data_IF_113037634666
#
_entry.id   IF_113037634666
#
_cell.length_a   1.000
_cell.length_b   1.000
_cell.length_c   1.000
_cell.angle_alpha   90.00
_cell.angle_beta   90.00
_cell.angle_gamma   90.00
#
_symmetry.space_group_name_H-M   'P 1'
#
loop_
_entity.id
_entity.type
_entity.pdbx_description
1 polymer ?
#
# COMPACT_ATOMS: atom_id res chain seq x y z
N UNK A 1 -12.57 -79.35 -16.99
CA UNK A 1 -13.13 -78.24 -16.20
C UNK A 1 -12.15 -77.13 -16.32
N UNK A 2 -12.51 -76.14 -17.30
CA UNK A 2 -11.55 -74.63 -18.05
C UNK A 2 -11.61 -75.23 -19.68
N UNK A 3 -11.97 -74.45 -20.64
CA UNK A 3 -11.80 -74.56 -21.66
C UNK A 3 -13.24 -74.58 -22.18
N UNK A 4 -14.19 -73.60 -21.71
CA UNK A 4 -15.74 -73.22 -22.34
C UNK A 4 -16.41 -71.74 -22.22
N UNK A 5 -15.60 -70.58 -22.27
CA UNK A 5 -16.36 -69.35 -22.25
C UNK A 5 -15.21 -68.16 -23.03
N UNK A 6 -14.71 -68.61 -24.32
CA UNK A 6 -14.06 -67.99 -25.67
C UNK A 6 -14.69 -68.40 -27.21
N UNK A 7 -16.28 -68.54 -26.89
CA UNK A 7 -16.57 -68.43 -28.60
C UNK A 7 -17.89 -68.02 -28.62
N UNK A 8 -18.47 -67.06 -28.35
CA UNK A 8 -19.73 -66.17 -28.44
C UNK A 8 -19.37 -64.79 -28.60
N UNK A 9 -18.54 -63.96 -29.34
CA UNK A 9 -18.28 -62.63 -29.46
C UNK A 9 -17.40 -62.63 -30.61
N UNK A 10 -17.54 -63.82 -31.89
CA UNK A 10 -17.48 -62.95 -33.08
C UNK A 10 -18.61 -63.30 -34.15
N UNK A 11 -19.57 -62.64 -34.20
CA UNK A 11 -20.51 -62.87 -34.85
C UNK A 11 -21.39 -61.28 -34.69
N UNK A 12 -20.57 -60.03 -34.57
CA UNK A 12 -21.41 -58.88 -34.75
C UNK A 12 -20.33 -57.54 -35.31
N UNK A 13 -19.93 -57.95 -36.19
CA UNK A 13 -19.17 -56.77 -36.86
C UNK A 13 -18.80 -57.24 -39.25
N UNK A 14 -20.21 -57.60 -39.13
CA UNK A 14 -20.11 -57.70 -40.59
C UNK A 14 -21.27 -56.90 -41.73
N UNK A 15 -21.61 -55.58 -41.27
CA UNK A 15 -22.68 -54.79 -41.70
C UNK A 15 -22.29 -53.30 -41.46
N UNK A 16 -20.99 -53.07 -41.33
CA UNK A 16 -20.80 -51.45 -42.26
C UNK A 16 -19.88 -51.24 -43.32
N UNK A 17 -20.65 -51.03 -43.88
CA UNK A 17 -20.25 -50.66 -45.49
C UNK A 17 -19.23 -49.43 -44.85
N UNK A 18 -17.75 -49.25 -45.22
CA UNK A 18 -16.72 -48.67 -45.54
C UNK A 18 -16.45 -48.46 -46.74
N UNK A 19 -16.77 -46.83 -47.43
CA UNK A 19 -16.92 -46.70 -48.67
C UNK A 19 -15.22 -45.71 -48.84
N UNK A 20 -14.22 -47.06 -49.49
CA UNK A 20 -13.10 -46.50 -49.72
C UNK A 20 -13.10 -44.99 -50.39
N UNK A 21 -12.36 -44.28 -49.44
CA UNK A 21 -11.57 -42.73 -49.72
C UNK A 21 -10.02 -42.94 -49.55
N UNK A 22 -9.55 -43.35 -50.64
CA UNK A 22 -8.19 -43.16 -51.13
C UNK A 22 -7.17 -41.90 -51.00
N UNK A 23 -6.83 -41.64 -49.63
CA UNK A 23 -5.77 -40.30 -50.01
C UNK A 23 -4.07 -41.37 -50.43
N UNK A 24 -3.70 -40.63 -51.14
CA UNK A 24 -2.22 -40.95 -51.62
C UNK A 24 -1.11 -40.38 -50.58
N UNK A 25 -0.28 -41.42 -50.72
CA UNK A 25 1.07 -41.23 -50.00
C UNK A 25 1.49 -39.71 -50.34
N UNK A 26 1.86 -39.07 -49.12
CA UNK A 26 2.81 -37.83 -49.19
C UNK A 26 3.54 -38.31 -47.29
N UNK A 27 4.67 -38.70 -47.92
CA UNK A 27 5.29 -38.50 -46.30
C UNK A 27 5.65 -37.48 -46.43
N UNK A 28 5.88 -36.79 -45.15
CA UNK A 28 6.58 -35.72 -44.62
C UNK A 28 6.98 -36.56 -43.32
N UNK A 29 8.57 -36.20 -42.12
CA UNK A 29 8.95 -36.28 -41.40
C UNK A 29 9.75 -34.97 -40.71
N UNK A 30 9.49 -34.94 -39.54
CA UNK A 30 10.31 -33.65 -39.09
C UNK A 30 9.65 -33.95 -37.35
N UNK A 31 10.68 -33.74 -36.72
CA UNK A 31 10.70 -34.58 -34.82
C UNK A 31 10.21 -33.53 -34.00
N UNK A 32 9.78 -33.98 -32.85
CA UNK A 32 9.36 -32.94 -31.31
C UNK A 32 8.77 -31.93 -32.12
N UNK A 33 7.30 -32.27 -31.56
CA UNK A 33 6.04 -31.10 -31.04
C UNK A 33 4.64 -31.90 -30.77
N UNK A 34 4.22 -31.21 -29.68
CA UNK A 34 3.07 -32.03 -29.47
C UNK A 34 1.87 -30.85 -30.32
N UNK A 35 1.47 -32.55 -30.57
CA UNK A 35 -0.24 -31.67 -31.80
C UNK A 35 -0.78 -31.53 -30.81
N UNK A 36 -1.64 -30.00 -31.11
CA UNK A 36 -3.08 -29.30 -30.31
C UNK A 36 -4.04 -30.11 -31.30
N UNK A 37 -4.74 -30.73 -31.41
CA UNK A 37 -6.41 -30.98 -31.83
C UNK A 37 -7.16 -30.03 -31.67
N UNK A 38 -7.37 -28.54 -32.40
CA UNK A 38 -8.37 -27.97 -32.46
C UNK A 38 -9.35 -28.78 -32.96
N UNK A 39 -10.44 -28.86 -32.57
CA UNK A 39 -12.24 -29.42 -33.52
C UNK A 39 -12.95 -27.69 -33.65
N UNK A 40 -13.45 -27.89 -34.32
CA UNK A 40 -14.37 -26.60 -34.38
C UNK A 40 -15.63 -27.67 -35.54
N UNK A 41 -16.24 -28.02 -35.11
CA UNK A 41 -17.79 -28.02 -35.57
C UNK A 41 -19.06 -27.04 -35.30
N UNK A 42 -19.44 -26.76 -36.25
CA UNK A 42 -20.39 -25.89 -35.97
C UNK A 42 -21.44 -26.84 -35.41
N UNK A 43 -21.86 -27.20 -34.32
CA UNK A 43 -23.13 -27.68 -34.50
C UNK A 43 -24.45 -27.68 -34.90
N UNK A 44 -24.49 -28.75 -35.66
CA UNK A 44 -26.08 -28.35 -36.01
C UNK A 44 -26.98 -30.12 -36.53
N UNK A 45 -27.18 -31.15 -35.37
CA UNK A 45 -28.31 -31.90 -35.53
C UNK A 45 -28.63 -32.29 -34.46
N UNK A 46 -29.95 -32.35 -34.32
CA UNK A 46 -30.67 -32.59 -33.11
C UNK A 46 -30.28 -33.64 -32.57
N UNK A 47 -30.10 -34.42 -31.73
CA UNK A 47 -29.80 -35.92 -31.25
C UNK A 47 -31.06 -36.04 -29.70
N UNK A 48 -31.85 -36.58 -30.19
CA UNK A 48 -32.68 -37.49 -29.21
C UNK A 48 -32.02 -38.82 -28.85
N UNK A 49 -31.97 -39.15 -27.42
CA UNK A 49 -32.50 -40.49 -26.91
C UNK A 49 -31.32 -40.57 -25.64
N UNK A 50 -31.83 -40.55 -24.41
CA UNK A 50 -31.16 -40.93 -23.20
C UNK A 50 -30.75 -42.24 -23.16
N UNK A 51 -29.88 -42.84 -22.55
CA UNK A 51 -28.49 -42.60 -21.50
C UNK A 51 -27.68 -43.25 -21.53
N UNK A 52 -26.54 -43.83 -21.85
CA UNK A 52 -25.70 -44.81 -21.11
C UNK A 52 -24.19 -44.47 -20.65
N UNK A 53 -23.77 -45.03 -19.66
CA UNK A 53 -22.91 -44.80 -18.85
C UNK A 53 -21.25 -44.99 -19.48
N UNK A 54 -20.74 -44.12 -19.70
CA UNK A 54 -19.21 -44.14 -20.05
C UNK A 54 -18.67 -44.06 -19.18
N UNK A 55 -18.06 -45.09 -18.07
CA UNK A 55 -16.70 -45.40 -17.47
C UNK A 55 -15.81 -44.97 -17.77
N UNK A 56 -14.80 -43.96 -18.16
CA UNK A 56 -14.02 -43.91 -18.26
C UNK A 56 -12.54 -44.16 -17.52
N UNK A 57 -11.68 -45.10 -17.50
CA UNK A 57 -11.19 -45.58 -16.51
C UNK A 57 -9.61 -44.11 -16.30
N UNK A 58 -10.06 -43.72 -15.02
CA UNK A 58 -9.26 -42.25 -14.52
C UNK A 58 -7.77 -42.82 -14.62
N UNK A 59 -6.84 -42.89 -15.44
CA UNK A 59 -4.94 -42.67 -15.03
C UNK A 59 -5.02 -41.33 -14.49
N UNK A 60 -4.81 -41.25 -12.64
CA UNK A 60 -4.55 -40.38 -11.95
C UNK A 60 -3.72 -38.93 -12.59
N UNK A 61 -4.02 -38.14 -13.26
CA UNK A 61 -3.08 -36.93 -13.69
C UNK A 61 -4.37 -35.94 -12.57
N UNK A 62 -3.60 -35.00 -11.81
CA UNK A 62 -4.48 -34.08 -11.24
C UNK A 62 -5.78 -33.46 -11.84
N UNK A 63 -6.98 -33.85 -11.07
CA UNK A 63 -7.91 -32.92 -11.81
C UNK A 63 -7.86 -31.46 -11.56
N UNK A 64 -7.46 -30.76 -12.61
CA UNK A 64 -7.83 -29.99 -13.32
C UNK A 64 -9.96 -30.10 -12.44
N UNK A 65 -9.93 -29.55 -11.70
CA UNK A 65 -11.17 -29.37 -11.10
C UNK A 65 -11.88 -27.93 -12.22
N UNK A 66 -11.83 -28.47 -13.33
CA UNK A 66 -12.88 -26.72 -13.93
C UNK A 66 -14.30 -27.07 -13.40
N UNK A 67 -14.68 -26.36 -12.18
CA UNK A 67 -15.42 -26.14 -11.41
C UNK A 67 -16.53 -25.53 -12.85
N UNK A 68 -17.73 -26.40 -12.67
CA UNK A 68 -18.69 -26.34 -13.54
C UNK A 68 -19.23 -25.00 -13.18
N UNK A 69 -18.87 -24.01 -14.72
CA UNK A 69 -20.37 -23.17 -14.88
C UNK A 69 -19.78 -21.86 -14.36
N UNK A 70 -18.71 -21.14 -14.40
CA UNK A 70 -18.26 -19.85 -14.97
C UNK A 70 -17.11 -19.21 -15.11
N UNK A 71 -16.43 -20.50 -15.51
CA UNK A 71 -14.84 -19.88 -15.78
C UNK A 71 -14.99 -19.93 -17.38
N UNK A 72 -14.76 -18.39 -18.50
CA UNK A 72 -14.46 -18.80 -19.68
C UNK A 72 -13.32 -18.05 -20.22
N UNK A 73 -12.32 -18.72 -20.53
CA UNK A 73 -11.12 -18.15 -21.18
C UNK A 73 -11.82 -17.97 -22.68
N UNK A 74 -11.33 -16.86 -23.28
CA UNK A 74 -11.83 -15.96 -23.93
C UNK A 74 -11.58 -15.76 -25.11
N UNK A 75 -11.32 -16.13 -26.57
CA UNK A 75 -10.60 -15.84 -27.87
C UNK A 75 -9.42 -15.03 -27.62
N UNK A 76 -9.26 -13.92 -26.78
CA UNK A 76 -8.85 -12.60 -26.57
C UNK A 76 -7.26 -13.22 -25.66
N UNK A 77 -7.65 -14.23 -25.04
CA UNK A 77 -6.59 -14.68 -23.98
C UNK A 77 -6.97 -14.07 -22.47
N UNK A 78 -8.40 -13.60 -22.48
CA UNK A 78 -8.56 -13.02 -21.15
C UNK A 78 -9.11 -13.96 -19.99
N UNK A 79 -9.23 -14.39 -19.51
CA UNK A 79 -9.28 -15.17 -17.88
C UNK A 79 -10.26 -14.12 -17.11
N UNK A 80 -11.59 -15.11 -16.83
CA UNK A 80 -12.30 -14.35 -15.88
C UNK A 80 -12.55 -15.77 -14.95
N UNK A 81 -12.63 -15.40 -13.37
CA UNK A 81 -12.76 -16.20 -11.87
C UNK A 81 -14.30 -15.66 -11.75
N UNK A 82 -15.27 -16.20 -12.17
CA UNK A 82 -16.56 -15.57 -11.45
C UNK A 82 -17.37 -14.68 -11.98
N UNK A 83 -16.44 -14.68 -13.86
CA UNK A 83 -17.40 -14.00 -14.58
C UNK A 83 -17.05 -14.11 -15.97
N UNK A 84 -18.05 -14.49 -17.18
CA UNK A 84 -17.86 -15.08 -18.12
C UNK A 84 -17.14 -13.91 -19.32
N UNK A 85 -17.61 -12.36 -19.16
CA UNK A 85 -17.11 -11.70 -19.61
C UNK A 85 -16.21 -10.50 -19.15
N UNK A 86 -14.91 -10.87 -18.65
CA UNK A 86 -13.74 -10.04 -17.86
C UNK A 86 -13.53 -9.14 -19.08
N UNK A 87 -13.38 -7.39 -18.26
CA UNK A 87 -13.03 -6.58 -18.94
C UNK A 87 -11.41 -6.53 -18.45
N UNK A 88 -10.50 -6.95 -18.50
CA UNK A 88 -9.35 -7.13 -18.29
C UNK A 88 -9.06 -8.42 -18.56
N UNK A 89 -7.76 -8.48 -19.07
CA UNK A 89 -6.99 -10.14 -19.05
C UNK A 89 -7.16 -11.08 -17.85
N UNK A 90 -6.96 -10.70 -16.64
CA UNK A 90 -6.89 -11.46 -15.51
C UNK A 90 -8.57 -10.59 -14.95
N UNK A 91 -9.69 -11.33 -14.23
CA UNK A 91 -10.63 -10.71 -13.63
C UNK A 91 -11.03 -11.32 -12.63
N UNK A 92 -11.13 -11.55 -11.19
CA UNK A 92 -11.80 -12.12 -9.98
C UNK A 92 -13.09 -11.27 -9.63
N UNK A 93 -14.14 -11.96 -9.93
CA UNK A 93 -15.64 -11.26 -9.56
C UNK A 93 -16.62 -12.37 -9.20
N UNK A 94 -16.59 -12.16 -7.71
CA UNK A 94 -18.01 -12.85 -7.39
C UNK A 94 -19.16 -11.46 -6.93
N UNK A 95 -20.19 -11.72 -7.12
CA UNK A 95 -21.43 -10.92 -7.17
C UNK A 95 -22.24 -11.40 -6.00
N UNK A 96 -21.41 -11.99 -5.06
CA UNK A 96 -22.07 -12.52 -3.43
C UNK A 96 -21.57 -11.34 -2.40
N UNK A 97 -21.44 -12.05 -0.95
CA UNK A 97 -21.27 -11.11 -0.24
C UNK A 97 -19.95 -11.07 0.56
N UNK A 98 -19.16 -12.42 -0.13
CA UNK A 98 -18.16 -12.90 0.54
C UNK A 98 -17.22 -12.17 -0.72
N UNK A 99 -15.46 -11.69 -0.14
CA UNK A 99 -14.42 -10.99 -0.53
C UNK A 99 -14.12 -11.49 -2.25
N UNK A 100 -13.62 -10.86 -3.11
CA UNK A 100 -12.35 -11.39 -3.97
C UNK A 100 -11.32 -11.20 -3.69
N UNK A 101 -10.80 -12.43 -3.02
CA UNK A 101 -9.68 -12.61 -2.77
C UNK A 101 -8.38 -13.15 -3.72
N UNK A 102 -7.31 -12.91 -3.81
CA UNK A 102 -6.42 -13.43 -4.81
C UNK A 102 -4.82 -13.87 -3.22
N UNK A 103 -5.23 -15.27 -3.38
CA UNK A 103 -4.12 -16.25 -2.19
C UNK A 103 -3.15 -16.11 -2.81
N UNK A 104 -1.82 -15.05 -2.83
CA UNK A 104 -0.43 -15.88 -3.24
C UNK A 104 0.34 -16.40 -2.20
N UNK A 105 0.73 -17.36 -1.98
CA UNK A 105 1.50 -17.94 -0.84
C UNK A 105 2.82 -18.85 -1.37
N UNK A 106 3.52 -19.33 -0.56
CA UNK A 106 4.99 -19.49 -0.98
C UNK A 106 6.00 -18.53 -0.28
N UNK A 107 7.32 -19.18 -0.24
CA UNK A 107 8.62 -18.20 0.27
C UNK A 107 8.53 -16.83 -0.69
N UNK A 108 8.64 -15.90 0.05
CA UNK A 108 8.70 -14.55 -0.30
C UNK A 108 7.86 -14.13 -1.52
N UNK A 109 6.17 -14.74 -1.31
CA UNK A 109 5.26 -14.66 -2.17
C UNK A 109 5.12 -12.89 -2.37
N UNK A 110 4.85 -12.74 -3.92
CA UNK A 110 4.94 -11.24 -4.29
C UNK A 110 4.45 -11.04 -5.39
N UNK A 111 3.40 -9.92 -5.85
CA UNK A 111 2.96 -9.71 -7.21
C UNK A 111 4.33 -8.93 -8.01
N UNK A 112 4.25 -8.99 -8.92
CA UNK A 112 5.20 -7.73 -9.94
C UNK A 112 4.65 -7.58 -10.67
N UNK A 113 5.20 -5.95 -11.15
CA UNK A 113 5.07 -5.01 -11.94
C UNK A 113 5.99 -4.50 -12.87
N UNK A 114 5.98 -4.19 -13.67
CA UNK A 114 7.17 -3.99 -15.10
C UNK A 114 6.27 -3.72 -16.00
N UNK A 115 7.26 -2.77 -17.11
CA UNK A 115 6.69 -2.61 -18.43
C UNK A 115 7.32 -3.58 -19.44
N UNK A 116 8.07 -4.61 -18.87
CA UNK A 116 8.83 -5.44 -19.59
C UNK A 116 8.40 -6.62 -19.95
N UNK A 117 8.27 -7.70 -20.72
CA UNK A 117 7.67 -8.89 -20.49
C UNK A 117 8.54 -10.10 -19.55
N UNK A 118 9.20 -9.62 -19.27
CA UNK A 118 10.28 -10.45 -18.50
C UNK A 118 10.40 -9.83 -17.31
N UNK A 119 10.81 -10.49 -16.30
CA UNK A 119 11.65 -9.43 -15.02
C UNK A 119 12.69 -9.08 -15.31
N UNK A 120 13.10 -7.56 -15.30
CA UNK A 120 14.19 -7.17 -15.52
C UNK A 120 15.26 -7.32 -15.05
N UNK A 121 16.37 -7.40 -15.28
CA UNK A 121 17.80 -8.12 -14.52
C UNK A 121 18.65 -6.45 -14.06
N UNK A 122 18.15 -5.24 -14.05
CA UNK A 122 19.24 -4.36 -13.77
C UNK A 122 17.93 -3.28 -13.48
N UNK A 123 18.03 -1.84 -12.65
CA UNK A 123 17.13 -1.33 -12.07
C UNK A 123 17.03 -0.41 -12.84
N UNK A 124 17.52 -0.32 -14.04
CA UNK A 124 17.03 0.94 -15.24
C UNK A 124 15.68 0.83 -15.38
N UNK A 125 14.77 -0.44 -15.54
CA UNK A 125 13.56 -0.36 -16.61
C UNK A 125 12.43 -0.13 -14.96
N UNK A 126 11.54 0.22 -15.24
CA UNK A 126 10.66 0.65 -14.45
C UNK A 126 9.95 -0.75 -14.03
N UNK A 127 10.11 -1.10 -12.53
CA UNK A 127 9.39 -2.08 -11.73
C UNK A 127 9.09 -1.76 -10.73
N UNK A 128 8.29 -2.41 -9.92
CA UNK A 128 7.82 -2.52 -8.49
C UNK A 128 7.23 -3.75 -8.16
N UNK A 129 7.36 -4.08 -7.01
CA UNK A 129 6.60 -5.57 -6.39
C UNK A 129 5.82 -4.81 -5.01
N UNK A 130 5.02 -6.00 -4.63
CA UNK A 130 4.49 -6.08 -3.67
C UNK A 130 3.74 -7.39 -3.38
N UNK A 131 4.78 -7.58 -1.48
CA UNK A 131 4.69 -9.15 -1.18
C UNK A 131 5.23 -9.20 0.77
N UNK A 132 5.52 -10.14 0.89
CA UNK A 132 5.59 -10.09 2.05
C UNK A 132 7.09 -10.97 2.27
N UNK A 133 7.88 -10.08 2.87
CA UNK A 133 9.35 -10.43 3.54
C UNK A 133 9.48 -12.01 4.36
N UNK A 134 9.72 -12.83 3.89
CA UNK A 134 9.63 -14.49 4.48
C UNK A 134 11.05 -14.91 4.96
N UNK A 135 12.12 -14.01 4.98
CA UNK A 135 13.40 -14.36 5.20
C UNK A 135 14.25 -12.79 5.61
N UNK A 136 14.98 -12.80 6.09
CA UNK A 136 15.90 -11.11 6.56
C UNK A 136 16.55 -11.03 4.84
N UNK A 137 16.64 -9.65 4.81
CA UNK A 137 16.73 -8.95 3.34
C UNK A 137 15.99 -9.31 2.41
N UNK A 138 14.96 -10.03 2.14
CA UNK A 138 13.82 -10.76 1.09
C UNK A 138 12.72 -9.08 0.94
N UNK A 139 13.53 -8.72 -0.48
CA UNK A 139 12.93 -7.46 -1.10
C UNK A 139 13.61 -6.09 -0.81
N UNK A 140 13.58 -5.91 0.44
CA UNK A 140 14.75 -4.55 1.03
C UNK A 140 16.32 -5.25 1.72
N UNK A 141 17.05 -5.08 1.98
CA UNK A 141 18.40 -5.05 2.22
C UNK A 141 17.61 -5.33 3.74
N UNK A 142 17.05 -4.49 4.46
CA UNK A 142 16.61 -3.83 5.76
C UNK A 142 15.45 -4.60 5.92
N UNK A 143 15.02 -5.55 5.14
CA UNK A 143 13.51 -6.29 5.73
C UNK A 143 13.44 -7.63 6.35
N UNK A 144 12.70 -7.87 7.34
CA UNK A 144 12.87 -8.85 8.27
C UNK A 144 11.44 -9.95 7.74
N UNK A 145 11.79 -11.02 8.23
CA UNK A 145 10.61 -11.84 8.00
C UNK A 145 9.33 -11.54 8.85
N UNK A 146 8.06 -11.22 8.02
CA UNK A 146 6.87 -10.86 8.29
C UNK A 146 6.44 -9.23 7.58
N UNK A 147 7.45 -8.83 7.25
CA UNK A 147 7.16 -7.61 6.80
C UNK A 147 6.51 -7.53 5.52
N UNK A 148 5.47 -6.37 5.59
CA UNK A 148 4.74 -6.52 4.31
C UNK A 148 5.32 -5.17 3.39
N UNK A 149 6.00 -5.74 2.31
CA UNK A 149 6.91 -4.50 1.48
C UNK A 149 6.09 -4.44 0.23
N UNK A 150 5.73 -2.77 0.09
CA UNK A 150 5.57 -2.16 -1.24
C UNK A 150 7.04 -1.59 -1.52
N UNK A 151 7.39 -2.02 -2.55
CA UNK A 151 8.87 -1.64 -3.33
C UNK A 151 8.65 -1.21 -4.93
N UNK A 152 9.28 0.19 -5.09
CA UNK A 152 9.71 0.76 -5.98
C UNK A 152 11.33 0.56 -6.37
N UNK A 153 11.63 -0.49 -7.29
CA UNK A 153 12.91 -1.03 -7.39
C UNK A 153 13.69 -0.12 -8.58
N UNK A 154 12.71 0.93 -9.07
CA UNK A 154 13.32 1.85 -10.18
C UNK A 154 14.10 2.99 -9.70
N UNK A 155 15.31 2.61 -10.51
CA UNK A 155 16.34 4.18 -10.20
C UNK A 155 15.65 5.20 -10.22
N UNK A 156 15.38 6.32 -8.89
CA UNK A 156 14.68 7.42 -9.34
C UNK A 156 12.73 7.34 -9.24
N UNK A 157 12.21 5.49 -8.67
CA UNK A 157 10.89 5.56 -8.95
C UNK A 157 10.52 6.46 -7.51
N UNK A 158 9.56 6.57 -7.42
CA UNK A 158 8.72 6.91 -6.26
C UNK A 158 7.54 6.08 -6.00
N UNK A 159 6.68 5.89 -4.45
CA UNK A 159 5.86 5.59 -4.30
C UNK A 159 4.65 6.87 -4.19
N UNK A 160 3.80 7.09 -4.93
CA UNK A 160 2.57 7.72 -4.81
C UNK A 160 1.31 7.55 -4.36
N UNK A 161 0.34 8.37 -3.77
CA UNK A 161 -0.88 8.11 -3.51
C UNK A 161 -2.00 9.08 -3.31
N UNK A 162 -2.84 8.65 -4.18
CA UNK A 162 -3.67 9.79 -5.02
C UNK A 162 -5.60 9.60 -4.19
N UNK A 163 -5.96 11.16 -4.43
CA UNK A 163 -7.28 10.48 -4.56
C UNK A 163 -8.12 11.45 -5.61
N UNK A 164 -9.58 11.31 -6.06
CA UNK A 164 -10.26 11.76 -7.06
C UNK A 164 -9.58 12.27 -8.26
N UNK A 165 -9.89 13.00 -9.60
CA UNK A 165 -9.43 12.83 -10.24
C UNK A 165 -9.21 14.76 -10.89
N UNK A 166 -8.23 15.04 -11.59
CA UNK A 166 -8.06 15.93 -12.12
C UNK A 166 -9.20 16.91 -12.63
N UNK A 167 -9.20 18.18 -12.75
CA UNK A 167 -10.00 19.10 -13.13
C UNK A 167 -11.06 18.54 -15.07
N UNK A 168 -10.14 17.98 -15.59
CA UNK A 168 -10.06 17.10 -17.07
C UNK A 168 -10.57 15.58 -16.64
N UNK A 169 -10.67 15.08 -15.74
CA UNK A 169 -11.48 13.89 -15.28
C UNK A 169 -10.01 13.00 -15.87
N UNK A 170 -9.26 13.37 -15.94
CA UNK A 170 -8.37 12.41 -16.70
C UNK A 170 -7.34 11.60 -16.11
N UNK A 171 -6.79 12.10 -15.06
CA UNK A 171 -5.49 11.36 -14.22
C UNK A 171 -6.05 11.78 -12.64
N UNK A 172 -5.94 11.02 -12.06
CA UNK A 172 -5.90 10.71 -10.25
C UNK A 172 -4.84 12.13 -9.89
N UNK A 173 -5.33 13.06 -8.58
CA UNK A 173 -4.68 13.76 -8.37
C UNK A 173 -3.69 13.10 -7.12
N UNK A 174 -2.17 13.55 -6.90
CA UNK A 174 -1.48 13.20 -6.09
C UNK A 174 -1.76 14.12 -5.03
N UNK A 175 -1.90 13.08 -3.35
CA UNK A 175 -1.76 13.66 -2.14
C UNK A 175 -0.98 13.68 -1.33
N UNK A 176 0.17 12.27 -1.89
CA UNK A 176 1.39 12.12 -1.24
C UNK A 176 1.54 11.26 -1.40
N UNK A 177 3.78 11.37 -1.67
CA UNK A 177 4.44 10.68 -2.13
C UNK A 177 5.45 10.14 -1.13
N UNK A 178 5.85 9.27 -1.45
CA UNK A 178 7.34 8.83 -1.04
C UNK A 178 8.38 9.06 -2.21
N UNK A 179 9.42 9.85 -2.15
CA UNK A 179 10.25 10.22 -3.17
C UNK A 179 11.54 9.19 -3.10
N UNK A 180 12.17 8.61 -4.15
CA UNK A 180 13.27 8.25 -4.21
C UNK A 180 14.73 8.75 -3.52
N UNK A 181 15.04 9.60 -3.02
CA UNK A 181 15.81 10.25 -1.68
C UNK A 181 15.03 10.18 -0.69
N UNK A 182 13.90 9.40 -0.40
CA UNK A 182 13.53 8.83 1.14
C UNK A 182 12.50 10.25 1.53
N UNK A 183 12.61 11.19 0.51
CA UNK A 183 11.36 12.31 2.06
C UNK A 183 9.97 12.17 1.57
N UNK A 184 9.20 12.03 2.41
CA UNK A 184 7.63 11.93 2.44
C UNK A 184 7.38 13.63 2.29
N UNK A 185 6.72 13.68 1.28
CA UNK A 185 6.05 14.65 0.69
C UNK A 185 4.56 14.69 1.37
N UNK A 186 3.55 15.38 1.23
CA UNK A 186 1.73 16.04 1.45
C UNK A 186 1.67 17.36 1.13
N UNK A 187 0.63 16.82 0.32
CA UNK A 187 0.15 18.21 -1.38
C UNK A 187 1.77 18.76 -1.79
N UNK A 188 3.15 17.95 -1.90
CA UNK A 188 4.24 18.48 -2.43
C UNK A 188 4.94 17.63 -3.27
N UNK A 189 5.11 17.85 -4.68
CA UNK A 189 5.13 17.03 -5.54
C UNK A 189 6.75 17.03 -5.29
N UNK A 190 7.71 18.00 -4.88
CA UNK A 190 8.91 17.87 -4.61
C UNK A 190 9.68 18.01 -3.22
N UNK A 191 9.36 17.32 -2.32
CA UNK A 191 9.41 17.45 -1.12
C UNK A 191 11.12 17.69 -0.79
N UNK A 192 11.56 18.41 -0.32
CA UNK A 192 12.97 19.12 0.13
C UNK A 192 13.54 18.97 1.78
N UNK A 193 12.36 18.57 2.64
CA UNK A 193 12.59 17.54 4.07
C UNK A 193 11.81 16.48 3.88
N UNK A 194 12.99 15.90 4.56
CA UNK A 194 12.11 14.41 4.99
C UNK A 194 11.00 14.23 5.18
N UNK A 195 10.37 15.04 5.94
CA UNK A 195 8.42 15.40 5.61
C UNK A 195 8.48 16.68 5.37
N UNK A 196 7.77 16.90 4.23
CA UNK A 196 6.79 18.55 3.62
C UNK A 196 5.83 18.40 3.81
N UNK A 197 5.47 19.29 4.08
CA UNK A 197 3.77 19.36 4.36
C UNK A 197 3.44 20.56 3.74
N UNK A 198 2.75 20.84 2.44
CA UNK A 198 2.29 22.35 2.17
C UNK A 198 0.79 21.96 2.63
N UNK A 199 0.32 23.12 3.87
CA UNK A 199 -0.95 23.28 4.23
C UNK A 199 -0.48 22.96 6.06
N UNK A 200 -1.37 22.74 6.78
CA UNK A 200 -1.70 22.94 8.29
C UNK A 200 -1.29 21.29 8.67
N UNK A 201 -0.27 21.03 9.96
CA UNK A 201 -0.20 20.01 10.16
C UNK A 201 -0.61 20.36 11.81
N UNK A 202 -1.77 19.44 12.12
CA UNK A 202 -2.66 19.19 13.58
C UNK A 202 -2.04 17.84 14.59
N UNK A 203 -0.92 17.71 15.48
CA UNK A 203 -0.88 17.23 16.74
C UNK A 203 -2.05 16.58 17.31
N UNK A 204 -2.57 15.96 17.76
CA UNK A 204 -3.68 15.60 18.62
C UNK A 204 -3.05 14.56 19.69
N UNK A 205 -3.81 14.88 20.92
CA UNK A 205 -3.72 14.07 22.06
C UNK A 205 -1.64 14.02 22.78
N UNK A 206 -1.42 15.13 22.48
CA UNK A 206 -0.04 15.42 22.70
C UNK A 206 -0.06 15.57 24.36
N UNK A 207 0.39 14.45 25.34
CA UNK A 207 1.51 14.64 26.48
C UNK A 207 1.67 15.97 27.05
N UNK A 208 0.74 16.28 28.33
CA UNK A 208 1.54 17.57 28.87
C UNK A 208 2.79 17.15 29.87
N UNK A 209 3.95 17.42 29.55
CA UNK A 209 5.60 17.41 30.19
C UNK A 209 6.36 18.64 30.10
N UNK A 210 6.84 19.11 31.07
CA UNK A 210 8.00 19.52 30.80
C UNK A 210 9.12 19.80 29.80
N UNK A 211 9.10 20.59 29.30
CA UNK A 211 10.02 20.19 27.57
C UNK A 211 10.28 21.25 26.69
N UNK A 212 10.94 21.25 25.95
CA UNK A 212 11.91 21.78 24.82
C UNK A 212 10.65 22.10 24.24
N UNK A 213 10.49 23.75 23.79
CA UNK A 213 9.77 24.52 23.32
C UNK A 213 10.17 24.55 21.27
N UNK A 214 9.56 23.94 20.45
CA UNK A 214 9.93 23.66 19.24
C UNK A 214 9.96 25.18 18.67
N UNK A 215 10.85 25.54 18.11
CA UNK A 215 10.69 27.13 16.79
C UNK A 215 10.71 26.09 15.44
N UNK A 216 10.61 27.13 14.47
CA UNK A 216 10.76 27.34 13.01
C UNK A 216 11.77 27.92 12.44
N UNK A 217 12.71 27.34 11.56
CA UNK A 217 13.51 28.18 11.04
C UNK A 217 12.73 29.40 9.38
N UNK A 218 13.95 29.91 8.82
CA UNK A 218 13.39 30.54 7.50
C UNK A 218 13.10 29.90 6.67
N UNK A 219 12.93 28.58 6.32
CA UNK A 219 13.08 27.25 5.74
C UNK A 219 11.58 26.72 5.91
N UNK A 220 11.25 26.42 7.53
CA UNK A 220 10.32 26.32 8.09
C UNK A 220 10.85 24.57 8.67
N UNK A 221 12.02 24.30 9.08
CA UNK A 221 12.62 23.07 9.41
C UNK A 221 12.10 23.44 11.33
N UNK A 222 11.29 22.22 11.64
CA UNK A 222 11.39 22.62 12.82
C UNK A 222 12.34 22.28 13.83
N UNK A 223 12.85 23.16 14.79
CA UNK A 223 14.17 22.99 15.59
C UNK A 223 13.88 23.07 16.64
N UNK A 224 14.85 23.10 17.89
CA UNK A 224 14.59 22.97 19.43
C UNK A 224 15.13 24.57 19.38
N UNK A 225 14.31 24.81 20.96
CA UNK A 225 14.40 26.41 21.25
C UNK A 225 15.74 26.04 21.80
N UNK A 226 17.27 26.76 21.59
CA UNK A 226 17.91 26.98 22.29
C UNK A 226 18.07 27.68 23.65
N UNK A 227 16.81 28.84 23.41
CA UNK A 227 16.33 29.89 24.58
C UNK A 227 15.66 29.43 25.71
N UNK A 228 16.37 28.93 27.12
CA UNK A 228 15.28 28.63 27.94
C UNK A 228 14.30 29.03 27.97
N UNK A 229 13.11 28.60 26.92
CA UNK A 229 11.72 29.24 27.77
C UNK A 229 11.51 28.46 28.87
N UNK A 230 11.65 28.77 29.78
CA UNK A 230 11.07 28.10 31.27
C UNK A 230 9.34 28.36 31.25
N UNK A 231 8.43 26.96 30.99
CA UNK A 231 7.77 26.78 31.59
C UNK A 231 6.87 27.65 32.24
N UNK A 232 6.90 28.65 32.93
CA UNK A 232 6.28 29.13 34.26
C UNK A 232 5.78 28.08 35.13
N UNK A 233 6.10 26.96 35.28
CA UNK A 233 5.29 26.46 36.80
C UNK A 233 5.52 27.12 38.02
N UNK A 234 5.66 28.34 37.96
CA UNK A 234 6.19 29.14 38.78
C UNK A 234 5.66 30.55 39.14
N UNK A 235 4.38 30.75 38.48
CA UNK A 235 3.34 32.09 38.85
C UNK A 235 3.53 32.23 40.17
N UNK A 236 3.04 30.98 41.22
CA UNK A 236 3.06 31.06 42.78
C UNK A 236 5.04 31.88 43.01
N UNK A 237 5.85 30.97 43.10
CA UNK A 237 6.35 31.48 43.44
C UNK A 237 7.50 32.67 42.99
N UNK A 238 7.09 33.10 41.72
CA UNK A 238 7.81 34.10 41.37
C UNK A 238 7.14 35.70 41.63
N UNK A 239 5.46 35.47 41.69
CA UNK A 239 4.98 36.30 42.05
C UNK A 239 4.99 36.76 43.74
N UNK A 240 5.12 35.68 44.12
CA UNK A 240 5.57 35.74 45.43
C UNK A 240 6.62 36.62 46.17
N UNK A 241 7.97 36.21 45.29
CA UNK A 241 9.22 37.11 45.08
C UNK A 241 9.03 38.60 44.82
N UNK A 242 8.51 38.58 44.09
CA UNK A 242 7.95 40.29 43.07
C UNK A 242 7.04 40.80 44.13
N UNK A 243 5.86 40.23 45.13
CA UNK A 243 5.17 40.76 45.62
C UNK A 243 6.08 41.38 47.34
N UNK A 244 7.13 40.52 47.88
CA UNK A 244 8.13 40.68 48.37
C UNK A 244 9.02 42.06 48.27
N UNK A 245 9.34 42.18 47.13
CA UNK A 245 10.69 43.27 46.81
C UNK A 245 9.66 44.29 46.66
N UNK A 246 8.31 44.52 45.93
CA UNK A 246 7.56 45.37 45.64
C UNK A 246 7.18 45.85 47.69
N UNK A 247 6.66 45.29 48.23
CA UNK A 247 6.47 45.10 49.49
C UNK A 247 7.72 46.30 50.39
N UNK A 248 8.93 45.44 50.23
CA UNK A 248 10.30 45.99 50.75
C UNK A 248 10.68 47.78 49.93
N UNK A 249 10.12 47.77 49.02
CA UNK A 249 10.46 48.97 48.44
C UNK A 249 9.48 50.39 49.10
N UNK A 250 8.08 49.64 49.04
CA UNK A 250 7.26 50.78 49.82
C UNK A 250 7.90 51.00 50.86
N UNK A 251 8.09 49.89 52.13
CA UNK A 251 8.30 50.48 53.37
C UNK A 251 9.95 51.28 53.06
N UNK A 252 10.90 50.99 52.09
CA UNK A 252 12.08 52.17 52.20
C UNK A 252 11.75 53.32 51.82
N UNK A 253 10.51 53.44 51.04
CA UNK A 253 9.78 54.47 50.22
C UNK A 253 9.43 55.57 51.58
N UNK A 254 8.58 55.12 51.85
CA UNK A 254 7.93 55.62 53.51
C UNK A 254 8.76 56.27 54.64
N UNK A 255 9.90 55.30 54.87
CA UNK A 255 11.07 55.87 55.67
C UNK A 255 11.61 56.47 55.33
N UNK A 256 11.82 57.04 54.10
CA UNK A 256 12.69 58.02 53.35
C UNK A 256 11.64 59.21 53.53
N UNK A 257 10.49 59.16 52.79
CA UNK A 257 9.66 60.71 53.72
C UNK A 257 9.32 60.78 54.79
N UNK A 258 9.54 59.88 55.74
CA UNK A 258 9.20 60.35 57.17
C UNK A 258 10.78 61.35 57.51
N UNK A 259 12.04 60.76 56.84
CA UNK A 259 13.57 61.50 57.33
C UNK A 259 13.37 62.39 56.54
N UNK A 260 12.75 62.72 55.09
CA UNK A 260 12.76 64.31 54.61
C UNK A 260 11.53 65.07 55.12
N UNK A 261 10.93 64.38 56.02
CA UNK A 261 9.63 65.37 56.71
C UNK A 261 10.32 65.61 58.15
N UNK A 262 10.87 65.27 58.39
CA UNK A 262 11.87 65.61 59.75
C UNK A 262 13.45 66.37 59.72
N UNK A 263 13.70 66.32 58.37
CA UNK A 263 14.42 67.09 58.63
C UNK A 263 14.17 68.53 57.95
N UNK A 264 12.66 68.42 57.43
CA UNK A 264 11.89 69.80 56.78
C UNK A 264 11.57 70.37 58.27
N UNK A 265 11.52 69.78 59.61
CA UNK A 265 11.23 70.03 60.53
C UNK A 265 12.34 70.55 61.45
N UNK A 266 13.46 69.68 61.19
CA UNK A 266 14.59 70.45 62.16
C UNK A 266 14.84 72.20 61.46
N UNK A 267 14.89 72.43 60.29
CA UNK A 267 15.35 73.16 59.89
C UNK A 267 14.39 75.17 60.82
N UNK A 268 13.62 74.50 61.21
CA UNK A 268 12.69 75.96 61.61
C UNK A 268 13.09 76.07 63.45
N UNK A 269 14.43 77.16 63.60
CA UNK A 269 13.50 78.33 64.42
C UNK A 269 14.25 80.10 63.44
N UNK A 270 13.62 80.29 63.19
CA UNK A 270 13.67 82.07 63.08
C UNK A 270 13.15 82.39 64.02
N UNK A 271 13.83 82.48 65.27
CA UNK A 271 12.72 83.20 66.57
C UNK A 271 13.11 84.74 66.42
N UNK A 272 11.98 85.37 66.74
CA UNK A 272 11.15 86.79 66.41
C UNK A 272 12.32 87.25 66.86
N UNK A 273 11.93 88.77 66.05
CA UNK A 273 12.28 89.93 66.71
C UNK A 273 10.96 91.02 66.09
N UNK A 274 10.10 91.39 67.65
CA UNK A 274 9.35 92.64 68.02
C UNK A 274 9.95 93.54 67.93
N UNK A 275 9.85 94.33 66.79
CA UNK A 275 9.54 96.04 67.26
C UNK A 275 8.71 96.76 66.75
#
# INVERSE_FOLDING_TARGET
MMILIMAKWFTYISSVSVKKVALSKKFFYLPSRILFFTYKETMKKTLSLRPMLLTVCSILIGQFVFAQDREGWQADGSFGVGTSSPKKLFQVHNNRTEDNNILVSGRSASIWFTELPTLPKNYSYPFGRIGLASRTAAFLLTAQSGDFVIHNVTTGGNILFGTGMDDAGTNGVERMRLSAKGNLGINVTSPTAKLHVYGDVRFQGLPTRPGTVLVLDENGYVCKSNSLVAVPVNTANDVASLEAEVKELKKELEELRAQMAALRTATMPVASNND
#
